data_IF_352811969708
#
_entry.id   IF_352811969708
#
_cell.length_a   1.000
_cell.length_b   1.000
_cell.length_c   1.000
_cell.angle_alpha   90.00
_cell.angle_beta   90.00
_cell.angle_gamma   90.00
#
_symmetry.space_group_name_H-M   'P 1'
#
loop_
_entity.id
_entity.type
_entity.pdbx_description
1 polymer ?
#
# COMPACT_ATOMS: atom_id res chain seq x y z
N UNK A 1 -19.28 -25.64 -1.73
CA UNK A 1 -19.54 -25.21 -0.06
C UNK A 1 -18.94 -23.95 -0.13
N UNK A 2 -19.83 -22.70 -0.08
CA UNK A 2 -19.18 -21.54 0.16
C UNK A 2 -19.41 -21.45 1.70
N UNK A 3 -17.86 -21.42 2.40
CA UNK A 3 -18.21 -21.42 3.61
C UNK A 3 -19.37 -19.86 3.92
N UNK A 4 -19.97 -19.90 4.94
CA UNK A 4 -19.88 -18.84 5.80
C UNK A 4 -19.44 -17.47 6.44
N UNK A 5 -19.58 -16.54 5.58
CA UNK A 5 -18.18 -15.54 6.15
C UNK A 5 -18.61 -14.68 7.25
N UNK A 6 -18.07 -14.38 8.05
CA UNK A 6 -19.15 -13.40 8.88
C UNK A 6 -19.00 -12.09 8.89
N UNK A 7 -20.38 -11.47 8.73
CA UNK A 7 -21.07 -10.31 8.31
C UNK A 7 -20.42 -9.18 8.52
N UNK A 8 -19.60 -9.13 9.59
CA UNK A 8 -18.76 -8.42 9.95
C UNK A 8 -17.19 -7.93 9.38
N UNK A 9 -16.88 -8.97 8.52
CA UNK A 9 -15.70 -9.43 8.00
C UNK A 9 -14.53 -7.95 7.85
N UNK A 10 -15.25 -7.04 6.82
CA UNK A 10 -14.92 -6.29 6.06
C UNK A 10 -14.34 -4.91 7.68
N UNK A 11 -14.73 -4.77 8.83
CA UNK A 11 -14.15 -4.01 9.60
C UNK A 11 -12.82 -4.70 10.72
N UNK A 12 -12.58 -5.91 9.69
CA UNK A 12 -11.04 -6.37 10.44
C UNK A 12 -10.32 -5.03 9.41
N UNK A 13 -10.51 -5.20 8.48
CA UNK A 13 -9.63 -4.11 7.15
C UNK A 13 -9.36 -3.16 7.85
N UNK A 14 -7.72 -2.96 7.46
CA UNK A 14 -7.00 -1.42 8.13
C UNK A 14 -6.91 -0.77 6.92
N UNK A 15 -7.12 0.77 6.86
CA UNK A 15 -7.38 1.61 5.95
C UNK A 15 -7.08 3.00 6.12
N UNK A 16 -7.48 3.85 5.66
CA UNK A 16 -7.14 5.36 5.70
C UNK A 16 -8.67 5.92 5.57
N UNK A 17 -9.38 6.85 5.83
CA UNK A 17 -10.53 7.51 5.83
C UNK A 17 -10.40 8.97 4.92
N UNK A 18 -11.21 8.74 3.49
CA UNK A 18 -11.21 9.88 2.79
C UNK A 18 -12.19 10.99 2.89
N UNK A 19 -12.44 11.76 3.05
CA UNK A 19 -13.35 13.24 2.97
C UNK A 19 -13.50 13.45 1.32
N UNK A 20 -14.54 13.17 0.84
CA UNK A 20 -14.90 13.10 -0.37
C UNK A 20 -15.90 14.45 -0.70
N UNK A 21 -15.60 15.19 -1.47
CA UNK A 21 -16.51 16.26 -1.71
C UNK A 21 -16.61 16.34 -3.47
N UNK A 22 -18.28 16.77 -2.72
CA UNK A 22 -18.94 16.75 -4.67
C UNK A 22 -20.07 17.80 -4.74
N UNK A 23 -20.01 18.80 -6.00
CA UNK A 23 -20.83 19.70 -6.06
C UNK A 23 -22.03 19.15 -6.91
N UNK A 24 -23.05 19.94 -6.19
CA UNK A 24 -24.43 19.53 -6.63
C UNK A 24 -25.23 21.30 -6.29
N UNK A 25 -26.66 21.57 -7.30
CA UNK A 25 -26.99 22.30 -7.49
C UNK A 25 -27.54 22.85 -6.03
N UNK A 26 -27.25 22.68 -5.05
CA UNK A 26 -27.76 23.20 -3.21
C UNK A 26 -26.26 23.30 -3.06
N UNK A 27 -25.37 23.25 -3.43
CA UNK A 27 -23.77 23.50 -2.97
C UNK A 27 -22.95 22.13 -3.10
N UNK A 28 -22.00 22.42 -1.89
CA UNK A 28 -21.34 21.50 -1.83
C UNK A 28 -21.70 19.85 -0.94
N UNK A 29 -21.87 18.94 -1.25
CA UNK A 29 -21.91 17.65 -0.25
C UNK A 29 -20.33 17.59 0.08
N UNK A 30 -20.24 17.10 1.80
CA UNK A 30 -18.56 16.32 2.05
C UNK A 30 -19.72 15.06 2.90
N UNK A 31 -18.66 13.73 2.44
CA UNK A 31 -19.37 12.55 3.25
C UNK A 31 -17.44 11.77 3.52
N UNK A 32 -17.53 11.55 4.28
CA UNK A 32 -16.56 10.03 5.36
C UNK A 32 -16.53 8.91 3.96
N UNK A 33 -15.52 8.71 3.64
CA UNK A 33 -15.77 7.66 2.63
C UNK A 33 -14.22 6.45 3.32
N UNK A 34 -14.43 5.38 3.84
CA UNK A 34 -12.90 4.36 4.61
C UNK A 34 -13.28 4.21 3.29
N UNK A 35 -13.53 3.71 2.24
CA UNK A 35 -13.10 3.13 0.98
C UNK A 35 -12.41 4.05 0.19
N UNK A 36 -11.68 4.67 0.53
CA UNK A 36 -11.13 5.21 -0.71
C UNK A 36 -9.34 4.91 -0.75
N UNK A 37 -9.24 5.05 -2.57
CA UNK A 37 -7.66 4.25 -2.34
C UNK A 37 -7.01 4.84 -3.69
N UNK A 38 -6.00 5.14 -4.24
CA UNK A 38 -5.03 4.97 -5.59
C UNK A 38 -5.29 3.51 -5.67
N UNK A 39 -5.81 3.40 -7.39
CA UNK A 39 -6.35 2.19 -8.21
C UNK A 39 -5.65 1.64 -9.67
N UNK A 40 -4.89 3.09 -9.94
CA UNK A 40 -3.74 3.12 -10.90
C UNK A 40 -2.71 3.86 -10.98
N UNK A 41 -1.58 3.58 -11.49
CA UNK A 41 -0.57 4.65 -11.34
C UNK A 41 0.18 5.53 -12.45
N UNK A 42 -0.40 5.14 -13.61
CA UNK A 42 -0.49 5.81 -14.99
C UNK A 42 -1.94 5.66 -15.96
N UNK A 43 -2.30 6.61 -15.67
CA UNK A 43 -2.35 7.84 -15.46
C UNK A 43 -2.57 7.42 -14.01
N UNK A 44 -2.73 8.47 -13.11
CA UNK A 44 -2.80 8.31 -11.85
C UNK A 44 -4.61 8.27 -11.50
N UNK A 45 -5.26 7.29 -11.20
CA UNK A 45 -6.72 7.06 -10.75
C UNK A 45 -6.59 7.20 -9.22
N UNK A 46 -7.49 7.72 -8.74
CA UNK A 46 -8.40 6.90 -7.35
C UNK A 46 -9.83 6.79 -7.26
N UNK A 47 -10.09 6.19 -6.42
CA UNK A 47 -11.10 5.59 -6.09
C UNK A 47 -12.17 5.59 -4.98
N UNK A 48 -13.01 5.93 -4.93
CA UNK A 48 -14.29 6.05 -3.64
C UNK A 48 -15.35 4.84 -3.76
N UNK A 49 -15.43 3.97 -2.65
CA UNK A 49 -16.83 3.02 -3.03
C UNK A 49 -18.13 3.37 -1.65
N UNK A 50 -19.16 3.97 -2.33
CA UNK A 50 -20.29 4.66 -1.69
C UNK A 50 -21.16 3.48 -1.44
N UNK A 51 -21.52 3.76 -0.34
CA UNK A 51 -22.59 2.74 -0.01
C UNK A 51 -24.30 2.99 -0.64
N UNK A 52 -25.58 2.41 -0.54
CA UNK A 52 -26.35 2.66 -1.42
C UNK A 52 -27.52 3.75 -0.66
N UNK A 53 -27.14 4.18 0.41
CA UNK A 53 -27.69 5.41 1.25
C UNK A 53 -26.91 6.72 1.04
N UNK A 54 -25.64 6.99 0.41
CA UNK A 54 -25.09 7.98 0.22
C UNK A 54 -25.67 8.45 -0.71
N UNK A 55 -26.03 9.77 -0.69
CA UNK A 55 -26.69 10.65 -1.11
C UNK A 55 -25.67 11.37 -2.40
N UNK A 56 -24.50 11.51 -2.04
CA UNK A 56 -23.25 11.58 -2.83
C UNK A 56 -23.19 10.82 -4.15
N UNK A 57 -23.61 9.59 -4.15
CA UNK A 57 -23.36 8.57 -5.12
C UNK A 57 -24.23 9.01 -6.36
N UNK A 58 -25.66 10.09 -6.55
CA UNK A 58 -25.92 10.12 -7.38
C UNK A 58 -25.61 11.90 -7.73
N UNK A 59 -24.84 12.49 -6.79
CA UNK A 59 -24.17 13.48 -7.44
C UNK A 59 -22.89 13.60 -7.93
N UNK A 60 -22.57 12.48 -7.43
CA UNK A 60 -21.06 12.03 -8.03
C UNK A 60 -21.25 11.66 -9.79
N UNK A 61 -22.21 10.78 -10.11
CA UNK A 61 -22.63 10.58 -11.59
C UNK A 61 -22.96 11.93 -12.17
N UNK A 62 -23.70 12.66 -11.70
CA UNK A 62 -24.22 13.83 -12.63
C UNK A 62 -22.73 14.92 -12.49
N UNK A 63 -22.27 15.30 -11.47
CA UNK A 63 -21.06 15.90 -11.89
C UNK A 63 -20.57 15.68 -12.76
N UNK A 64 -20.35 14.36 -12.61
CA UNK A 64 -18.78 13.98 -13.45
C UNK A 64 -17.41 14.09 -12.90
N UNK A 65 -17.13 14.50 -11.36
CA UNK A 65 -15.77 15.19 -10.73
C UNK A 65 -15.78 15.24 -9.21
N UNK A 66 -15.08 14.31 -8.36
CA UNK A 66 -15.16 14.45 -7.00
C UNK A 66 -13.91 14.86 -6.49
N UNK A 67 -13.89 15.16 -5.43
CA UNK A 67 -12.08 15.58 -4.80
C UNK A 67 -11.70 14.50 -3.58
N UNK A 68 -11.04 13.69 -3.62
CA UNK A 68 -10.87 12.92 -2.02
C UNK A 68 -9.69 13.56 -1.37
N UNK A 69 -10.20 14.17 0.12
CA UNK A 69 -8.97 14.51 1.07
C UNK A 69 -8.47 13.27 1.97
N UNK A 70 -7.38 12.59 1.82
CA UNK A 70 -7.01 11.78 2.91
C UNK A 70 -6.96 12.50 4.13
N UNK A 71 -7.59 11.83 5.06
CA UNK A 71 -7.75 12.12 6.67
C UNK A 71 -6.44 12.33 7.22
N UNK A 72 -5.76 13.49 7.75
CA UNK A 72 -5.27 13.35 9.05
C UNK A 72 -5.57 13.20 10.69
N UNK A 73 -4.60 12.52 11.60
CA UNK A 73 -5.33 12.42 12.87
C UNK A 73 -6.45 13.23 13.54
N UNK A 74 -5.87 14.51 12.96
CA UNK A 74 -6.63 15.46 14.07
C UNK A 74 -7.99 16.11 12.88
N UNK A 75 -8.60 15.28 11.99
CA UNK A 75 -9.75 15.42 11.31
C UNK A 75 -10.36 14.43 11.42
N UNK A 76 -9.78 13.66 12.72
CA UNK A 76 -10.90 12.63 13.24
C UNK A 76 -12.28 12.61 13.54
N UNK A 77 -12.70 13.90 14.41
CA UNK A 77 -13.97 14.31 14.50
C UNK A 77 -15.12 14.18 13.59
N UNK A 78 -14.01 14.96 12.75
CA UNK A 78 -14.87 15.58 11.29
C UNK A 78 -15.21 14.52 10.15
N UNK A 79 -14.60 13.44 10.42
CA UNK A 79 -14.54 12.43 9.72
C UNK A 79 -15.56 11.60 10.47
N UNK A 80 -16.07 11.53 11.60
CA UNK A 80 -16.83 10.24 12.13
C UNK A 80 -18.09 11.20 11.80
N UNK A 81 -18.32 12.87 12.20
CA UNK A 81 -19.46 13.53 11.41
C UNK A 81 -19.92 13.57 10.45
N UNK A 82 -19.18 13.86 9.49
CA UNK A 82 -19.28 13.32 7.92
C UNK A 82 -19.73 12.32 7.12
N UNK A 83 -19.77 10.98 8.18
CA UNK A 83 -19.92 9.83 7.94
C UNK A 83 -21.18 9.38 8.75
N UNK A 84 -21.63 9.98 9.52
CA UNK A 84 -22.51 9.73 10.33
C UNK A 84 -24.29 10.57 9.72
N UNK A 85 -24.28 11.74 8.91
CA UNK A 85 -24.93 12.62 8.50
C UNK A 85 -24.93 13.00 6.96
N UNK A 86 -26.04 12.12 6.64
CA UNK A 86 -26.40 13.05 5.12
C UNK A 86 -26.43 14.19 4.38
N UNK A 87 -26.25 14.69 3.56
CA UNK A 87 -26.53 15.94 3.57
C UNK A 87 -27.78 16.59 3.11
N UNK A 88 -28.88 15.00 2.80
CA UNK A 88 -30.32 15.79 3.26
C UNK A 88 -30.82 15.84 4.94
N UNK A 89 -29.73 15.38 5.54
CA UNK A 89 -29.98 15.65 7.20
C UNK A 89 -29.98 17.39 7.61
N UNK A 90 -28.45 17.56 6.68
CA UNK A 90 -27.93 19.14 7.49
C UNK A 90 -26.89 19.19 6.38
N UNK A 91 -26.81 20.52 6.08
CA UNK A 91 -25.29 21.36 5.36
C UNK A 91 -24.36 20.77 6.29
N UNK A 92 -23.55 19.84 5.91
CA UNK A 92 -22.03 19.51 7.12
C UNK A 92 -21.38 20.83 6.34
N UNK A 93 -21.32 21.30 5.49
CA UNK A 93 -19.78 22.77 4.87
C UNK A 93 -20.23 24.39 6.37
N UNK A 94 -21.84 24.12 6.94
CA UNK A 94 -21.92 24.84 8.03
C UNK A 94 -21.01 24.47 9.09
N UNK A 95 -20.37 23.42 9.61
CA UNK A 95 -19.61 23.32 10.59
C UNK A 95 -18.17 24.20 10.17
N UNK A 96 -17.65 24.43 11.81
CA UNK A 96 -16.74 25.13 11.56
C UNK A 96 -15.09 24.10 11.17
N UNK A 97 -15.41 23.08 11.58
CA UNK A 97 -14.27 22.35 11.20
C UNK A 97 -14.47 21.81 9.48
N UNK A 98 -15.38 21.92 8.69
CA UNK A 98 -15.06 21.86 7.07
C UNK A 98 -14.79 23.36 6.96
N UNK A 99 -13.52 23.26 6.28
CA UNK A 99 -13.12 24.43 5.49
C UNK A 99 -12.33 23.53 4.25
N UNK A 100 -13.11 24.45 2.89
CA UNK A 100 -12.91 24.21 1.63
C UNK A 100 -11.88 24.78 1.02
N UNK A 101 -11.40 24.21 0.71
CA UNK A 101 -9.85 25.17 -0.41
C UNK A 101 -10.65 25.18 -1.69
N UNK A 102 -9.85 26.06 -2.36
CA UNK A 102 -10.68 26.31 -4.08
C UNK A 102 -10.00 25.11 -4.77
N UNK A 103 -10.53 24.94 -5.76
CA UNK A 103 -9.93 23.92 -6.92
C UNK A 103 -9.32 24.48 -7.88
N UNK A 104 -8.53 23.71 -8.63
CA UNK A 104 -7.47 24.10 -9.50
C UNK A 104 -7.93 23.39 -11.02
N UNK A 105 -8.34 22.17 -11.10
CA UNK A 105 -8.69 21.56 -12.60
C UNK A 105 -10.25 21.39 -12.70
N UNK A 106 -11.05 21.02 -11.30
CA UNK A 106 -12.02 20.40 -11.01
C UNK A 106 -12.82 21.96 -10.73
N UNK A 107 -14.15 21.96 -10.85
CA UNK A 107 -14.93 23.23 -10.26
C UNK A 107 -15.65 22.50 -8.64
N UNK A 108 -14.86 21.14 -8.34
CA UNK A 108 -15.66 20.68 -6.94
C UNK A 108 -14.67 21.03 -5.95
N UNK A 109 -14.38 21.79 -4.64
CA UNK A 109 -13.66 22.31 -4.45
C UNK A 109 -13.21 20.36 -2.96
N UNK A 110 -12.27 20.99 -2.36
CA UNK A 110 -12.07 19.78 -1.25
C UNK A 110 -11.78 20.40 -0.03
N UNK A 111 -11.51 19.51 1.29
CA UNK A 111 -11.37 19.69 2.26
C UNK A 111 -9.97 20.20 2.57
N UNK A 112 -9.14 21.26 3.71
CA UNK A 112 -8.49 21.23 3.95
C UNK A 112 -7.70 20.49 4.99
N UNK A 113 -6.58 20.63 5.40
CA UNK A 113 -5.89 20.20 6.29
C UNK A 113 -5.99 18.48 7.03
N UNK A 114 -5.73 17.75 5.35
CA UNK A 114 -5.43 15.98 5.31
C UNK A 114 -4.06 16.44 4.71
N UNK A 115 -3.63 14.69 4.90
CA UNK A 115 -2.53 13.91 4.41
C UNK A 115 -2.44 14.60 3.01
N UNK A 116 -3.05 15.07 1.85
CA UNK A 116 -3.08 14.56 0.80
C UNK A 116 -4.97 15.48 0.40
N UNK A 117 -5.08 16.05 -0.73
CA UNK A 117 -6.08 15.74 -1.63
C UNK A 117 -6.01 15.93 -3.06
N UNK A 118 -6.43 15.08 -3.92
CA UNK A 118 -6.63 15.62 -5.14
C UNK A 118 -8.15 15.26 -5.63
N UNK A 119 -7.47 15.99 -6.88
CA UNK A 119 -9.07 16.67 -7.72
C UNK A 119 -9.48 15.12 -8.66
N UNK A 120 -10.25 14.44 -9.20
CA UNK A 120 -10.71 13.81 -9.94
C UNK A 120 -11.83 14.09 -10.85
N UNK A 121 -11.07 13.52 -12.54
CA UNK A 121 -12.72 13.11 -13.12
C UNK A 121 -13.17 12.04 -13.44
N UNK A 122 -14.25 11.91 -13.11
CA UNK A 122 -14.80 10.66 -13.02
C UNK A 122 -14.94 9.61 -14.54
N UNK A 123 -13.96 8.54 -14.65
CA UNK A 123 -13.62 8.19 -15.81
C UNK A 123 -14.57 7.12 -15.73
N UNK A 124 -15.04 6.47 -14.10
CA UNK A 124 -15.71 4.77 -14.93
C UNK A 124 -16.89 4.61 -13.31
N UNK A 125 -18.32 4.38 -13.43
CA UNK A 125 -18.62 3.98 -12.31
C UNK A 125 -19.28 2.36 -12.34
N UNK A 126 -18.66 1.25 -11.06
CA UNK A 126 -18.68 0.20 -11.57
C UNK A 126 -19.78 -0.32 -10.16
N UNK A 127 -20.94 -0.75 -11.08
CA UNK A 127 -21.91 -1.29 -9.65
C UNK A 127 -21.29 -2.33 -9.42
N UNK A 128 -21.75 -2.54 -7.93
CA UNK A 128 -21.48 -3.45 -6.99
C UNK A 128 -22.89 -3.79 -6.80
N UNK A 129 -22.56 -5.37 -5.98
CA UNK A 129 -24.02 -5.57 -5.61
C UNK A 129 -24.96 -4.75 -4.84
N UNK A 130 -24.25 -4.24 -3.53
CA UNK A 130 -25.31 -3.20 -2.61
C UNK A 130 -24.26 -1.90 -3.00
N UNK A 131 -23.10 -2.07 -3.21
CA UNK A 131 -21.80 -0.67 -3.54
C UNK A 131 -21.76 0.11 -4.80
N UNK A 132 -21.61 1.27 -5.34
CA UNK A 132 -21.01 1.56 -6.23
C UNK A 132 -19.45 2.22 -6.80
N UNK A 133 -18.55 1.38 -7.17
CA UNK A 133 -16.78 2.13 -7.15
C UNK A 133 -16.79 2.91 -7.97
N UNK A 134 -16.43 4.23 -7.73
CA UNK A 134 -16.73 5.16 -8.69
C UNK A 134 -14.74 5.68 -9.13
N UNK A 135 -14.28 5.24 -9.82
CA UNK A 135 -13.16 5.71 -10.02
C UNK A 135 -12.89 6.98 -11.42
N UNK A 136 -11.76 7.58 -11.07
CA UNK A 136 -11.66 8.98 -11.35
C UNK A 136 -10.13 9.22 -11.46
N UNK A 137 -9.90 9.71 -12.66
CA UNK A 137 -8.15 9.95 -12.69
C UNK A 137 -8.14 11.28 -12.44
N UNK A 138 -7.00 11.39 -11.81
CA UNK A 138 -6.44 12.37 -10.48
C UNK A 138 -5.90 13.68 -12.08
N UNK A 139 -6.43 14.85 -11.75
CA UNK A 139 -6.28 15.74 -12.53
C UNK A 139 -5.93 16.88 -11.84
N UNK A 140 -5.44 17.11 -10.64
CA UNK A 140 -5.16 18.36 -9.81
C UNK A 140 -4.66 17.32 -8.31
N UNK A 141 -3.61 18.08 -7.40
CA UNK A 141 -3.23 17.82 -6.00
C UNK A 141 -2.95 18.40 -5.13
N UNK A 142 -3.42 18.15 -4.21
CA UNK A 142 -3.08 19.40 -3.01
C UNK A 142 -2.33 18.82 -1.76
N UNK A 143 -1.03 19.41 -1.64
CA UNK A 143 -0.20 18.90 -0.55
C UNK A 143 0.52 19.56 0.95
N UNK A 144 0.28 19.17 1.90
CA UNK A 144 1.05 20.09 2.85
C UNK A 144 2.40 20.61 2.55
N UNK A 145 2.99 21.46 2.64
CA UNK A 145 4.23 21.73 3.02
C UNK A 145 4.99 20.96 4.22
N UNK A 146 4.41 20.19 5.11
CA UNK A 146 4.73 18.82 5.55
C UNK A 146 3.27 17.99 6.06
N UNK A 147 3.49 16.62 5.42
CA UNK A 147 2.59 16.08 5.58
C UNK A 147 1.94 15.52 7.34
N UNK A 148 0.87 16.19 7.61
CA UNK A 148 0.31 15.27 8.97
C UNK A 148 0.41 13.86 9.15
N UNK A 149 0.08 13.21 10.13
CA UNK A 149 -0.02 11.94 10.49
C UNK A 149 -0.85 11.31 9.64
N UNK A 150 -1.40 10.80 9.18
CA UNK A 150 -2.92 9.51 8.54
C UNK A 150 -3.54 9.34 9.46
N UNK A 151 -4.85 9.38 9.56
CA UNK A 151 -5.73 8.35 10.30
C UNK A 151 -5.85 7.34 9.71
N UNK A 152 -5.80 6.02 10.75
CA UNK A 152 -6.14 5.00 10.35
C UNK A 152 -7.44 4.59 10.92
N UNK A 153 -8.16 3.59 9.92
CA UNK A 153 -9.46 3.38 10.15
C UNK A 153 -8.98 1.70 10.46
N UNK A 154 -9.32 0.94 11.57
CA UNK A 154 -9.62 -0.58 11.83
C UNK A 154 -10.66 -1.04 13.12
N UNK A 155 -11.87 -0.75 12.20
CA UNK A 155 -13.07 -0.78 12.81
C UNK A 155 -13.40 0.31 13.69
N UNK A 156 -12.73 0.99 14.42
CA UNK A 156 -12.43 2.34 15.37
C UNK A 156 -11.41 3.20 14.93
N UNK A 157 -11.19 4.36 14.85
CA UNK A 157 -10.30 5.49 14.75
C UNK A 157 -9.26 5.07 15.71
N UNK A 158 -7.95 5.46 14.82
CA UNK A 158 -6.78 5.44 15.57
C UNK A 158 -5.01 6.28 14.68
N UNK A 159 -4.60 6.49 15.21
CA UNK A 159 -3.12 6.86 15.43
C UNK A 159 -2.56 6.17 14.92
N UNK A 160 -1.81 6.25 13.36
CA UNK A 160 -0.86 5.45 13.14
C UNK A 160 0.52 5.36 13.57
N UNK A 161 0.94 3.76 14.38
CA UNK A 161 2.06 3.57 15.39
C UNK A 161 3.14 4.11 14.84
N UNK A 162 4.18 3.17 15.33
CA UNK A 162 6.44 3.67 14.92
C UNK A 162 6.46 2.69 13.66
N UNK A 163 6.95 3.33 13.19
CA UNK A 163 7.63 2.00 11.84
C UNK A 163 8.54 0.91 12.44
N UNK A 164 8.00 0.08 11.65
CA UNK A 164 8.33 -1.47 12.15
C UNK A 164 9.65 -0.97 11.54
N UNK A 165 10.91 -1.37 12.34
CA UNK A 165 12.27 -1.76 12.27
C UNK A 165 12.21 -3.23 11.68
N UNK A 166 12.74 -3.52 10.01
CA UNK A 166 13.26 -4.64 10.10
C UNK A 166 14.73 -5.15 10.43
N UNK A 167 15.20 -6.10 10.90
CA UNK A 167 16.24 -5.91 11.44
C UNK A 167 17.23 -7.06 10.61
N UNK A 168 15.78 -8.37 10.07
CA UNK A 168 16.30 -9.80 9.86
C UNK A 168 16.34 -9.59 8.41
N UNK A 169 17.42 -10.48 8.09
CA UNK A 169 17.35 -10.72 6.53
C UNK A 169 16.49 -11.72 5.89
N UNK A 170 15.46 -11.73 4.87
CA UNK A 170 14.92 -12.48 4.56
C UNK A 170 14.92 -13.55 3.03
N UNK A 171 15.37 -14.26 2.92
CA UNK A 171 16.68 -15.37 2.04
C UNK A 171 15.55 -16.13 0.91
N UNK A 172 16.10 -16.18 0.07
CA UNK A 172 15.73 -17.87 -0.75
C UNK A 172 16.69 -17.87 -1.54
N UNK A 173 16.83 -19.41 -1.70
CA UNK A 173 17.90 -19.81 -2.91
C UNK A 173 17.43 -20.80 -3.38
N UNK A 174 18.04 -21.13 -4.74
CA UNK A 174 17.43 -21.91 -5.50
C UNK A 174 18.49 -22.75 -6.82
N UNK A 175 17.97 -23.68 -6.67
CA UNK A 175 19.30 -23.87 -7.79
C UNK A 175 18.38 -24.00 -9.43
N UNK A 176 18.76 -23.62 -10.19
CA UNK A 176 18.26 -23.28 -11.80
C UNK A 176 19.16 -24.33 -12.58
N UNK A 177 18.85 -24.68 -13.41
CA UNK A 177 19.16 -25.59 -14.40
C UNK A 177 19.44 -24.51 -15.69
N UNK A 178 20.59 -24.93 -15.97
CA UNK A 178 21.10 -24.74 -17.63
C UNK A 178 22.30 -24.83 -18.25
N UNK A 179 22.88 -23.90 -19.52
CA UNK A 179 24.43 -24.05 -19.47
C UNK A 179 25.44 -24.11 -18.41
N UNK A 180 25.50 -24.94 -17.46
CA UNK A 180 25.88 -24.69 -15.95
C UNK A 180 24.99 -24.24 -14.82
N UNK A 181 24.85 -25.45 -14.03
CA UNK A 181 23.55 -25.18 -12.60
C UNK A 181 24.22 -23.70 -12.45
N UNK A 182 23.00 -23.36 -11.95
CA UNK A 182 23.70 -22.12 -10.74
C UNK A 182 22.67 -22.16 -9.44
N UNK A 183 23.15 -21.33 -8.75
CA UNK A 183 22.70 -20.85 -7.51
C UNK A 183 22.24 -19.63 -7.64
N UNK A 184 20.25 -19.74 -7.95
CA UNK A 184 19.98 -18.21 -7.50
C UNK A 184 19.71 -17.81 -6.04
N UNK A 185 20.38 -16.72 -5.61
CA UNK A 185 20.04 -15.99 -4.68
C UNK A 185 19.75 -14.58 -4.06
N UNK A 186 18.17 -14.41 -3.67
CA UNK A 186 17.51 -13.43 -3.71
C UNK A 186 17.64 -12.90 -1.88
N UNK A 187 17.65 -11.85 -1.91
CA UNK A 187 17.50 -11.50 -0.09
C UNK A 187 17.06 -10.38 -0.11
N UNK A 188 16.15 -9.78 0.96
CA UNK A 188 15.52 -8.61 1.23
C UNK A 188 15.98 -8.44 2.57
N UNK A 189 16.21 -7.03 3.45
CA UNK A 189 16.48 -6.82 4.49
C UNK A 189 16.69 -5.68 4.95
N UNK A 190 16.92 -4.69 5.90
CA UNK A 190 16.99 -3.52 6.48
C UNK A 190 18.09 -2.93 5.58
N UNK A 191 18.02 -1.85 4.62
CA UNK A 191 19.28 -0.73 4.20
C UNK A 191 20.34 -0.76 5.11
N UNK A 192 21.41 -0.59 4.59
CA UNK A 192 22.57 -0.86 5.23
C UNK A 192 23.28 0.49 5.60
N UNK A 193 24.06 0.96 6.29
CA UNK A 193 25.33 2.01 6.29
C UNK A 193 26.64 2.04 5.71
N UNK A 194 25.99 2.00 3.94
CA UNK A 194 27.49 2.03 3.54
C UNK A 194 27.57 1.78 2.32
N UNK A 195 28.23 1.18 1.54
CA UNK A 195 27.54 0.69 0.19
C UNK A 195 27.12 -0.97 0.40
N UNK A 196 26.21 -0.73 -0.85
CA UNK A 196 24.90 -2.16 -0.18
C UNK A 196 25.55 -3.37 -1.02
N UNK A 197 26.49 -3.71 -0.07
CA UNK A 197 27.14 -5.63 -0.73
C UNK A 197 26.27 -6.42 0.10
N UNK A 198 26.53 -6.98 0.04
CA UNK A 198 25.85 -8.47 0.27
C UNK A 198 26.47 -9.94 0.52
N UNK A 199 26.91 -10.74 1.10
CA UNK A 199 27.94 -11.44 1.32
C UNK A 199 27.04 -13.01 1.21
N UNK A 200 26.81 -13.77 0.51
CA UNK A 200 26.21 -15.04 0.18
C UNK A 200 27.06 -16.24 0.39
N UNK A 201 27.13 -17.16 1.71
CA UNK A 201 27.60 -18.72 1.90
C UNK A 201 26.89 -19.51 1.58
N UNK A 202 27.43 -20.67 1.25
CA UNK A 202 26.91 -21.91 1.26
C UNK A 202 27.34 -22.93 2.67
N UNK A 203 26.56 -22.86 3.06
CA UNK A 203 26.39 -24.25 4.49
C UNK A 203 25.80 -25.30 3.89
N UNK A 204 27.44 -26.53 4.14
CA UNK A 204 26.45 -28.25 4.30
C UNK A 204 26.12 -28.44 5.27
N UNK A 205 25.58 -29.39 5.42
CA UNK A 205 24.85 -30.44 6.31
C UNK A 205 25.21 -30.22 7.80
N UNK A 206 26.71 -30.01 7.92
CA UNK A 206 27.54 -30.30 9.35
C UNK A 206 27.87 -28.53 9.20
N UNK A 207 27.05 -28.05 8.67
CA UNK A 207 27.16 -26.14 8.96
C UNK A 207 28.29 -25.61 8.62
N UNK A 208 29.28 -26.20 7.66
CA UNK A 208 30.96 -25.98 6.56
C UNK A 208 30.67 -24.87 6.33
N UNK A 209 30.90 -23.45 6.50
CA UNK A 209 30.75 -22.47 5.36
C UNK A 209 31.69 -22.31 4.38
N UNK A 210 31.07 -22.12 3.18
CA UNK A 210 31.84 -21.76 1.81
C UNK A 210 31.41 -20.54 1.44
N UNK A 211 32.37 -19.71 1.48
CA UNK A 211 32.49 -18.13 0.96
C UNK A 211 31.75 -18.30 -0.84
N UNK A 212 30.45 -18.19 -0.99
CA UNK A 212 30.10 -17.66 -2.94
C UNK A 212 30.28 -15.83 -2.83
N UNK A 213 30.72 -15.02 -2.05
CA UNK A 213 30.85 -13.93 -2.99
C UNK A 213 30.77 -12.57 -2.02
N UNK A 214 30.92 -11.78 -2.41
CA UNK A 214 30.10 -10.75 -2.36
C UNK A 214 29.49 -9.77 -3.65
N UNK A 215 28.45 -9.48 -3.30
CA UNK A 215 27.59 -8.88 -4.38
C UNK A 215 26.59 -7.99 -4.46
N UNK A 216 26.36 -6.54 -5.36
CA UNK A 216 25.95 -5.38 -5.17
C UNK A 216 24.42 -5.86 -4.51
N UNK A 217 23.86 -4.67 -4.29
CA UNK A 217 22.65 -4.25 -4.00
C UNK A 217 21.91 -4.21 -5.17
N UNK A 218 20.75 -4.69 -6.02
CA UNK A 218 20.17 -4.09 -6.83
C UNK A 218 19.63 -2.66 -6.92
N UNK A 219 18.61 -2.00 -7.56
CA UNK A 219 18.29 -0.49 -7.72
C UNK A 219 16.91 -0.93 -6.09
N UNK A 220 17.08 -1.43 -5.79
CA UNK A 220 15.69 -1.74 -5.04
C UNK A 220 16.60 -1.90 -3.71
N UNK A 221 17.78 -1.84 -3.31
CA UNK A 221 18.60 -2.13 -2.38
C UNK A 221 18.70 -3.79 -1.79
N UNK A 222 18.02 -4.66 -2.65
CA UNK A 222 17.95 -5.99 -2.45
C UNK A 222 19.02 -7.03 -3.00
N UNK A 223 19.46 -7.99 -2.84
CA UNK A 223 20.28 -8.88 -3.37
C UNK A 223 19.24 -9.51 -4.58
N UNK A 224 19.56 -9.92 -5.62
CA UNK A 224 19.45 -10.85 -6.50
C UNK A 224 20.35 -11.38 -7.25
N UNK A 225 20.93 -12.52 -7.44
CA UNK A 225 22.20 -13.12 -8.02
C UNK A 225 21.80 -14.44 -8.29
N UNK A 226 22.00 -14.79 -9.63
CA UNK A 226 23.01 -15.87 -9.82
C UNK A 226 24.34 -16.10 -9.45
N UNK A 227 24.69 -17.40 -8.87
CA UNK A 227 25.79 -17.68 -8.77
C UNK A 227 26.61 -19.09 -8.90
N UNK A 228 27.82 -19.05 -9.98
CA UNK A 228 28.12 -20.64 -9.98
C UNK A 228 28.42 -21.12 -9.58
N UNK A 229 27.92 -22.89 -9.02
CA UNK A 229 28.12 -23.56 -7.90
C UNK A 229 29.84 -23.79 -8.00
N UNK A 230 30.75 -24.03 -6.85
CA UNK A 230 31.96 -23.92 -6.56
C UNK A 230 32.26 -25.05 -7.36
N UNK A 231 33.67 -25.48 -7.50
CA UNK A 231 34.07 -26.46 -8.24
C UNK A 231 34.10 -27.76 -6.84
N UNK A 232 33.33 -28.61 -7.01
CA UNK A 232 33.74 -30.00 -5.93
C UNK A 232 32.41 -30.18 -5.15
N UNK A 233 31.62 -29.28 -5.24
CA UNK A 233 29.88 -29.50 -4.82
C UNK A 233 29.18 -30.47 -5.36
N UNK A 234 28.96 -31.66 -4.84
CA UNK A 234 28.15 -32.64 -5.41
C UNK A 234 26.22 -32.25 -5.83
N UNK A 235 26.12 -32.17 -6.77
CA UNK A 235 24.66 -31.04 -7.04
C UNK A 235 23.36 -32.25 -6.38
N UNK A 236 23.76 -33.61 -5.94
CA UNK A 236 22.74 -34.43 -5.09
C UNK A 236 22.45 -33.63 -3.70
N UNK A 237 23.66 -33.12 -3.18
CA UNK A 237 23.50 -32.97 -1.70
C UNK A 237 22.80 -31.66 -1.23
N UNK A 238 22.94 -30.69 -2.41
CA UNK A 238 22.75 -29.47 -2.37
C UNK A 238 20.71 -29.48 -1.65
N UNK A 239 20.20 -30.00 -1.95
CA UNK A 239 18.86 -30.14 -0.98
C UNK A 239 19.05 -30.08 0.71
N UNK A 240 20.52 -30.74 0.87
CA UNK A 240 20.72 -30.47 2.50
C UNK A 240 21.24 -29.33 2.85
N UNK A 241 21.28 -28.46 1.89
CA UNK A 241 22.60 -27.27 2.25
C UNK A 241 21.53 -26.51 2.65
N UNK A 242 22.21 -25.45 2.94
CA UNK A 242 21.54 -24.22 2.91
C UNK A 242 22.68 -22.54 2.61
N UNK A 243 21.70 -21.60 2.75
CA UNK A 243 22.35 -20.92 2.10
C UNK A 243 22.40 -19.11 3.61
N UNK A 244 23.31 -19.05 3.57
CA UNK A 244 23.51 -17.84 4.97
C UNK A 244 23.72 -16.39 3.79
N UNK A 245 22.95 -15.58 4.04
CA UNK A 245 23.03 -14.20 3.65
C UNK A 245 23.35 -13.27 4.74
N UNK A 246 23.95 -12.38 4.51
CA UNK A 246 24.81 -11.37 5.40
C UNK A 246 24.78 -10.23 4.38
N UNK A 247 24.42 -9.07 5.86
CA UNK A 247 24.47 -7.35 5.42
C UNK A 247 24.63 -6.57 6.58
N UNK A 248 25.67 -5.89 6.25
CA UNK A 248 26.23 -5.00 7.67
C UNK A 248 25.08 -4.33 8.25
N UNK A 249 24.74 -4.19 9.57
CA UNK A 249 23.69 -3.79 10.23
C UNK A 249 22.45 -4.75 10.18
N UNK A 250 22.13 -5.91 9.61
CA UNK A 250 21.38 -6.72 9.59
C UNK A 250 21.78 -7.98 10.38
N UNK A 251 20.50 -8.71 11.00
CA UNK A 251 20.35 -9.81 11.69
C UNK A 251 20.58 -11.01 10.18
N UNK A 252 21.73 -11.97 9.90
CA UNK A 252 21.81 -13.11 8.98
C UNK A 252 20.23 -13.81 8.40
N UNK A 253 19.99 -14.34 7.40
CA UNK A 253 19.05 -14.76 7.04
C UNK A 253 19.84 -16.17 6.47
N UNK A 254 18.87 -17.04 7.04
CA UNK A 254 19.14 -18.50 6.49
C UNK A 254 18.06 -19.49 5.81
N UNK A 255 18.13 -19.76 4.09
CA UNK A 255 17.36 -20.39 4.07
C UNK A 255 17.68 -21.66 3.22
N UNK A 256 17.08 -23.10 3.33
CA UNK A 256 17.04 -23.71 2.50
C UNK A 256 17.35 -23.39 0.71
N UNK A 257 18.08 -24.69 -0.14
CA UNK A 257 17.78 -24.53 -1.68
C UNK A 257 16.59 -25.09 -1.85
N UNK A 258 15.95 -24.38 -2.34
CA UNK A 258 14.74 -25.33 -3.12
C UNK A 258 15.38 -25.60 -4.74
N UNK A 259 15.25 -26.62 -5.02
CA UNK A 259 15.24 -27.47 -6.35
C UNK A 259 13.97 -27.53 -7.09
N UNK A 260 13.52 -27.55 -8.18
CA UNK A 260 12.78 -27.65 -9.22
C UNK A 260 12.71 -29.38 -9.20
N UNK A 261 12.20 -29.98 -8.46
CA UNK A 261 11.76 -31.86 -8.58
C UNK A 261 11.64 -31.58 -10.25
N UNK A 262 12.09 -32.40 -10.90
CA UNK A 262 11.66 -32.78 -12.20
C UNK A 262 10.65 -33.57 -11.70
#
# INVERSE_FOLDING_TARGET
MTRDLPGDLWKKLTSTVGLVCVRHDGGTDVMAAEWSYFVNKRPLCAAVVLGPRAASRRFLESAGEFSVTLCAEEQAALADFAGSFSVTDVDKTGSDLVRLGAPEATATPWVTGGVLAVECRLRQAVPLPVHTLFIGEVVAAHLPERPPRPLVKHGAMHTLGEPVRRTEIVAAAELRHGDGDVLRVAATGPAADGPGEWRVTLLDTDGTPTPLGSHPSTRYDDLLVDIPLPAGIERHRLPGHRVLVERAGAQPGRTRISGTGR
#
